data_IF_372831057477
#
_entry.id   IF_372831057477
#
_cell.length_a   1.000
_cell.length_b   1.000
_cell.length_c   1.000
_cell.angle_alpha   90.00
_cell.angle_beta   90.00
_cell.angle_gamma   90.00
#
_symmetry.space_group_name_H-M   'P 1'
#
loop_
_entity.id
_entity.type
_entity.pdbx_description
1 polymer ?
#
# COMPACT_ATOMS: atom_id res chain seq x y z
N UNK A 1 3.66 40.75 -13.28
CA UNK A 1 4.87 40.55 -14.35
C UNK A 1 3.99 39.56 -15.32
N UNK A 2 4.31 40.17 -16.32
CA UNK A 2 3.50 39.12 -17.81
C UNK A 2 4.55 37.97 -18.46
N UNK A 3 4.15 36.80 -18.22
CA UNK A 3 5.14 36.12 -18.98
C UNK A 3 5.07 35.91 -19.89
N UNK A 4 5.79 36.28 -21.18
CA UNK A 4 5.93 36.34 -22.66
C UNK A 4 5.95 34.80 -23.17
N UNK A 5 5.00 34.73 -23.95
CA UNK A 5 4.91 32.74 -24.52
C UNK A 5 5.59 33.52 -25.52
N UNK A 6 6.89 32.53 -25.19
CA UNK A 6 8.07 31.98 -26.31
C UNK A 6 7.40 31.91 -27.48
N UNK A 7 7.62 31.88 -28.89
CA UNK A 7 7.16 31.12 -29.96
C UNK A 7 7.42 29.73 -30.40
N UNK A 8 5.97 29.05 -30.12
CA UNK A 8 6.16 27.91 -30.76
C UNK A 8 6.19 28.24 -32.33
N UNK A 9 7.83 27.61 -33.01
CA UNK A 9 7.81 27.73 -34.35
C UNK A 9 7.00 25.71 -34.67
N UNK A 10 6.01 26.22 -35.66
CA UNK A 10 5.45 24.87 -35.87
C UNK A 10 5.86 24.63 -37.24
N UNK A 11 6.80 23.89 -37.45
CA UNK A 11 7.57 23.31 -38.47
C UNK A 11 6.02 22.32 -38.95
N UNK A 12 6.39 22.87 -40.23
CA UNK A 12 5.46 21.30 -41.08
C UNK A 12 5.88 20.26 -41.35
N UNK A 13 6.14 19.46 -39.98
CA UNK A 13 6.39 17.68 -40.69
C UNK A 13 5.45 17.09 -40.99
N UNK A 14 5.63 16.66 -42.60
CA UNK A 14 5.07 16.12 -43.22
C UNK A 14 4.91 14.68 -42.69
N UNK A 15 4.59 14.01 -42.07
CA UNK A 15 4.31 12.62 -41.93
C UNK A 15 3.40 12.09 -42.29
N UNK A 16 4.07 10.93 -43.54
CA UNK A 16 2.87 10.17 -44.51
C UNK A 16 2.10 9.44 -43.59
N UNK A 17 0.79 9.52 -44.06
CA UNK A 17 -0.31 8.96 -43.48
C UNK A 17 -0.35 7.24 -43.27
N UNK A 18 -0.03 6.96 -42.23
CA UNK A 18 0.05 5.38 -41.53
C UNK A 18 -0.89 5.36 -41.18
N UNK A 19 -1.29 4.26 -41.27
CA UNK A 19 -3.01 3.91 -40.45
C UNK A 19 -3.04 4.52 -39.39
N UNK A 20 -4.05 5.43 -39.10
CA UNK A 20 -4.59 6.01 -37.83
C UNK A 20 -5.16 5.45 -36.81
N UNK A 21 -4.45 5.06 -35.96
CA UNK A 21 -4.56 4.42 -34.71
C UNK A 21 -5.78 5.68 -34.14
N UNK A 22 -6.38 4.38 -34.14
CA UNK A 22 -8.04 5.04 -33.52
C UNK A 22 -7.52 4.70 -31.97
N UNK A 23 -7.52 6.32 -31.74
CA UNK A 23 -7.39 6.08 -30.07
C UNK A 23 -8.85 5.46 -29.60
N UNK A 24 -9.19 4.20 -28.88
CA UNK A 24 -10.04 3.77 -28.35
C UNK A 24 -10.61 4.63 -27.34
N UNK A 25 -11.69 5.50 -27.17
CA UNK A 25 -11.68 6.31 -25.65
C UNK A 25 -12.65 5.17 -25.09
N UNK A 26 -11.35 4.68 -23.69
CA UNK A 26 -11.60 3.26 -22.89
C UNK A 26 -12.09 4.36 -22.10
N UNK A 27 -14.17 4.25 -22.27
CA UNK A 27 -14.97 4.86 -21.35
C UNK A 27 -14.57 4.13 -19.89
N UNK A 28 -14.47 4.73 -18.69
CA UNK A 28 -14.02 4.01 -17.37
C UNK A 28 -15.21 3.37 -17.52
N UNK A 29 -14.95 1.52 -17.58
CA UNK A 29 -15.70 0.03 -17.24
C UNK A 29 -16.88 1.07 -15.96
N UNK A 30 -17.67 0.85 -16.13
CA UNK A 30 -18.30 0.60 -14.73
C UNK A 30 -18.41 -0.59 -14.20
N UNK A 31 -17.32 -0.96 -12.96
CA UNK A 31 -17.55 -2.56 -12.54
C UNK A 31 -18.62 -2.22 -11.91
N UNK A 32 -19.62 -3.20 -12.42
CA UNK A 32 -20.46 -4.04 -11.72
C UNK A 32 -20.41 -4.37 -10.88
N UNK A 33 -19.93 -4.18 -9.09
CA UNK A 33 -20.10 -4.49 -8.33
C UNK A 33 -21.74 -5.46 -8.27
N UNK A 34 -22.48 -5.86 -8.89
CA UNK A 34 -23.54 -6.78 -8.61
C UNK A 34 -22.52 -8.14 -8.45
N UNK A 35 -22.17 -7.88 -7.24
CA UNK A 35 -21.98 -9.24 -6.53
C UNK A 35 -23.31 -9.84 -6.17
N UNK A 36 -23.71 -10.59 -6.78
CA UNK A 36 -24.95 -11.46 -6.39
C UNK A 36 -25.19 -11.79 -5.37
N UNK A 37 -26.07 -11.14 -4.35
CA UNK A 37 -25.78 -11.96 -2.95
C UNK A 37 -26.99 -13.13 -3.38
N UNK A 38 -25.95 -13.93 -3.25
CA UNK A 38 -26.81 -15.58 -4.00
C UNK A 38 -27.43 -15.80 -2.35
N UNK A 39 -28.40 -16.13 -2.39
CA UNK A 39 -29.00 -16.43 -0.87
C UNK A 39 -28.31 -16.82 0.31
N UNK A 40 -28.03 -16.12 0.68
CA UNK A 40 -27.24 -16.41 2.11
C UNK A 40 -28.30 -16.64 3.33
N UNK A 41 -28.27 -18.06 3.25
CA UNK A 41 -28.91 -18.79 3.98
C UNK A 41 -28.71 -18.65 4.93
N UNK A 42 -30.28 -17.86 5.55
CA UNK A 42 -30.81 -17.25 6.79
C UNK A 42 -30.03 -17.92 8.06
N UNK A 43 -28.85 -18.41 8.01
CA UNK A 43 -27.90 -18.01 9.22
C UNK A 43 -27.92 -16.68 9.77
N UNK A 44 -28.86 -17.44 11.11
CA UNK A 44 -29.29 -15.98 12.17
C UNK A 44 -27.36 -15.54 12.54
N UNK A 45 -27.00 -14.25 12.40
CA UNK A 45 -25.58 -14.14 13.15
C UNK A 45 -26.21 -14.51 14.83
N UNK A 46 -24.71 -15.33 14.97
CA UNK A 46 -24.50 -15.49 16.48
C UNK A 46 -24.78 -13.85 17.54
N UNK A 47 -25.01 -14.12 18.73
CA UNK A 47 -25.27 -12.78 19.72
C UNK A 47 -24.12 -12.33 19.55
N UNK A 48 -22.12 -12.98 19.24
CA UNK A 48 -21.28 -12.81 19.78
C UNK A 48 -20.75 -11.76 18.67
N UNK A 49 -21.34 -12.66 17.25
CA UNK A 49 -21.25 -11.47 15.72
C UNK A 49 -21.73 -10.08 15.92
N UNK A 50 -22.96 -10.06 16.23
CA UNK A 50 -24.00 -8.64 16.37
C UNK A 50 -23.22 -7.94 17.34
N UNK A 51 -22.44 -8.42 18.57
CA UNK A 51 -21.70 -7.50 18.83
C UNK A 51 -20.77 -6.98 18.69
N UNK A 52 -19.92 -7.83 17.93
CA UNK A 52 -18.76 -7.20 17.16
C UNK A 52 -19.15 -6.37 16.35
N UNK A 53 -19.70 -6.74 15.43
CA UNK A 53 -20.63 -5.88 14.12
C UNK A 53 -20.86 -4.39 14.85
N UNK A 54 -21.68 -4.26 16.09
CA UNK A 54 -22.00 -3.10 16.40
C UNK A 54 -20.60 -2.67 16.92
N UNK A 55 -19.49 -2.81 17.54
CA UNK A 55 -18.39 -2.09 17.97
C UNK A 55 -17.61 -2.10 16.68
N UNK A 56 -17.71 -2.76 16.14
CA UNK A 56 -17.03 -2.35 14.31
C UNK A 56 -17.84 -0.73 13.99
N UNK A 57 -19.23 -0.61 13.80
CA UNK A 57 -19.46 0.54 13.08
C UNK A 57 -19.41 1.63 14.33
N UNK A 58 -19.33 1.67 15.34
CA UNK A 58 -18.70 2.34 16.65
C UNK A 58 -17.26 2.90 15.85
N UNK A 59 -16.40 2.01 16.32
CA UNK A 59 -15.09 2.58 15.36
C UNK A 59 -14.91 2.56 14.52
N UNK A 60 -15.59 2.63 12.89
CA UNK A 60 -15.25 2.66 11.84
C UNK A 60 -15.24 3.99 11.34
N UNK A 61 -15.83 5.15 11.76
CA UNK A 61 -15.44 6.71 11.68
C UNK A 61 -13.78 6.64 12.58
N UNK A 62 -13.69 6.34 13.09
CA UNK A 62 -12.27 6.62 14.07
C UNK A 62 -11.67 5.97 13.44
N UNK A 63 -11.98 4.58 12.73
CA UNK A 63 -10.61 3.99 11.39
C UNK A 63 -10.32 4.85 10.55
N UNK A 64 -11.75 5.31 9.94
CA UNK A 64 -11.42 6.03 8.71
C UNK A 64 -10.59 7.37 8.83
N UNK A 65 -10.88 7.74 9.44
CA UNK A 65 -10.05 9.27 10.45
C UNK A 65 -8.79 9.08 10.36
N UNK A 66 -8.14 8.02 10.72
CA UNK A 66 -6.93 7.27 10.90
C UNK A 66 -6.26 6.98 9.68
N UNK A 67 -7.18 6.43 8.89
CA UNK A 67 -6.33 5.74 7.46
C UNK A 67 -6.39 7.07 6.54
N UNK A 68 -7.29 8.07 7.36
CA UNK A 68 -7.12 9.49 5.55
C UNK A 68 -6.26 10.47 6.59
N UNK A 69 -6.08 10.05 7.64
CA UNK A 69 -4.85 11.05 8.04
C UNK A 69 -3.00 10.70 7.46
N UNK A 70 -2.85 9.65 7.04
CA UNK A 70 -1.75 9.16 6.92
C UNK A 70 -1.87 9.16 5.52
N UNK A 71 -1.15 10.04 4.60
CA UNK A 71 -0.65 9.64 3.51
C UNK A 71 -0.26 8.54 2.66
N UNK A 72 -0.19 7.87 1.44
CA UNK A 72 0.49 6.70 1.03
C UNK A 72 1.87 6.94 0.97
N UNK A 73 2.78 7.51 0.74
CA UNK A 73 4.16 8.63 0.73
C UNK A 73 4.46 8.03 2.35
N UNK A 74 3.84 8.42 3.36
CA UNK A 74 4.58 8.31 4.56
C UNK A 74 3.90 7.18 5.35
N UNK A 75 2.84 6.31 4.40
CA UNK A 75 3.15 4.97 4.88
C UNK A 75 4.15 3.77 4.61
N UNK A 76 4.38 4.11 3.17
CA UNK A 76 5.34 3.37 2.85
C UNK A 76 7.05 4.14 3.58
N UNK A 77 7.07 5.09 4.00
CA UNK A 77 8.29 5.49 4.48
C UNK A 77 8.39 5.00 6.14
N UNK A 78 7.21 5.10 6.75
CA UNK A 78 6.92 4.31 7.41
C UNK A 78 7.21 2.50 7.73
N UNK A 79 6.93 2.05 6.96
CA UNK A 79 7.01 0.64 6.63
C UNK A 79 8.05 0.23 6.21
N UNK A 80 9.39 1.06 5.83
CA UNK A 80 10.39 1.34 5.48
C UNK A 80 11.63 1.48 6.69
N UNK A 81 11.31 2.25 7.09
CA UNK A 81 11.36 2.51 8.54
C UNK A 81 11.48 0.89 9.49
N UNK A 82 10.40 0.70 9.41
CA UNK A 82 10.09 -0.48 10.37
C UNK A 82 11.00 -1.94 9.83
N UNK A 83 11.16 -1.88 8.54
CA UNK A 83 11.54 -2.98 7.90
C UNK A 83 13.24 -2.87 8.24
N UNK A 84 13.82 -1.35 8.47
CA UNK A 84 15.22 -1.37 8.56
C UNK A 84 15.64 -1.63 10.18
N UNK A 85 14.68 -1.29 10.97
CA UNK A 85 14.71 -1.53 12.47
C UNK A 85 14.42 -2.69 12.92
N UNK A 86 14.27 -3.91 12.03
CA UNK A 86 13.84 -5.18 11.82
C UNK A 86 14.94 -6.13 12.25
N UNK A 87 15.20 -6.66 13.17
CA UNK A 87 16.35 -7.57 13.04
C UNK A 87 16.12 -8.94 12.08
N UNK A 88 17.31 -9.03 11.44
CA UNK A 88 17.77 -9.77 10.90
C UNK A 88 17.49 -11.72 10.85
N UNK A 89 17.73 -11.37 12.47
CA UNK A 89 17.91 -13.03 13.36
C UNK A 89 17.11 -12.63 14.48
N UNK A 90 15.62 -13.56 14.02
CA UNK A 90 14.46 -13.49 15.18
C UNK A 90 15.28 -14.87 15.93
N UNK A 91 16.05 -15.45 15.98
CA UNK A 91 16.71 -16.34 16.74
C UNK A 91 18.03 -16.64 17.70
N UNK A 92 17.82 -16.56 18.78
CA UNK A 92 18.68 -16.27 19.95
C UNK A 92 19.45 -17.04 19.42
N UNK A 93 20.71 -16.65 19.36
CA UNK A 93 22.04 -17.18 19.22
C UNK A 93 22.45 -18.49 19.89
N UNK A 94 22.80 -19.51 19.78
CA UNK A 94 22.97 -20.71 20.28
C UNK A 94 24.78 -20.35 20.44
N UNK A 95 24.92 -20.57 21.61
CA UNK A 95 26.01 -20.37 22.79
C UNK A 95 26.75 -21.22 22.93
N UNK A 96 27.56 -21.51 21.51
CA UNK A 96 28.63 -22.76 21.78
C UNK A 96 29.97 -22.60 22.77
N UNK A 97 30.67 -23.36 23.68
CA UNK A 97 31.95 -23.51 24.77
C UNK A 97 32.76 -22.97 23.44
N UNK A 98 32.52 -22.86 22.06
CA UNK A 98 33.61 -22.21 21.65
C UNK A 98 33.56 -20.72 20.96
N UNK A 99 32.33 -20.32 20.88
CA UNK A 99 31.79 -18.98 20.97
C UNK A 99 32.18 -17.82 22.10
N UNK A 100 31.59 -18.79 23.57
CA UNK A 100 32.35 -18.11 24.73
C UNK A 100 33.65 -17.61 24.98
N UNK A 101 34.22 -18.58 24.61
CA UNK A 101 36.25 -18.44 24.41
C UNK A 101 36.46 -17.29 24.02
N UNK A 102 36.14 -17.19 22.51
CA UNK A 102 36.78 -16.10 21.76
C UNK A 102 36.15 -14.67 21.86
N UNK A 103 34.94 -14.56 22.73
CA UNK A 103 34.42 -13.65 23.63
C UNK A 103 35.33 -12.83 24.42
N UNK A 104 36.23 -13.23 25.36
CA UNK A 104 36.87 -13.06 26.17
C UNK A 104 38.70 -13.00 26.07
N UNK A 105 39.29 -13.12 24.96
CA UNK A 105 40.46 -12.94 24.17
C UNK A 105 40.22 -11.39 23.62
N UNK A 106 39.38 -10.80 23.47
CA UNK A 106 39.03 -9.52 22.73
C UNK A 106 38.99 -8.48 23.41
N UNK A 107 38.63 -8.63 25.01
CA UNK A 107 38.69 -7.82 26.30
C UNK A 107 39.57 -8.08 26.93
N UNK A 108 40.77 -8.52 26.96
CA UNK A 108 41.99 -9.21 27.76
C UNK A 108 42.99 -8.53 27.43
N UNK A 109 42.95 -8.12 25.99
CA UNK A 109 43.80 -6.76 25.12
C UNK A 109 43.89 -5.47 24.73
#
# INVERSE_FOLDING_TARGET
>A
MSMKNEAVIKGSLKVKKGKVFKKKKVEPQEVDISIKKDEVSTVKKTDAELAFEKRQRETAAKRLKERAAISHRERVERFNSQMEKLTEFNEMAKVSWTNFMNDFEVVIK
#
